data_IF_038866026310
#
_entry.id   IF_038866026310
#
_cell.length_a   1.000
_cell.length_b   1.000
_cell.length_c   1.000
_cell.angle_alpha   90.00
_cell.angle_beta   90.00
_cell.angle_gamma   90.00
#
_symmetry.space_group_name_H-M   'P 1'
#
loop_
_entity.id
_entity.type
_entity.pdbx_description
1 polymer ?
#
# COMPACT_ATOMS: atom_id res chain seq x y z
N UNK A 1 -17.92 8.36 -12.36
CA UNK A 1 -17.01 7.12 -11.16
C UNK A 1 -16.10 8.05 -10.40
N UNK A 2 -16.37 7.90 -9.07
CA UNK A 2 -15.31 8.19 -8.14
C UNK A 2 -14.04 6.71 -8.05
N UNK A 3 -13.28 6.69 -8.67
CA UNK A 3 -12.52 5.37 -8.88
C UNK A 3 -11.34 5.16 -7.14
N UNK A 4 -12.14 4.42 -6.31
CA UNK A 4 -11.07 4.45 -5.33
C UNK A 4 -10.20 3.38 -5.57
N UNK A 5 -9.34 3.06 -4.75
CA UNK A 5 -8.33 1.85 -4.47
C UNK A 5 -9.27 0.63 -4.26
N UNK A 6 -9.03 -0.37 -5.31
CA UNK A 6 -9.85 -1.59 -5.72
C UNK A 6 -9.10 -2.60 -4.84
N UNK A 7 -8.26 -2.67 -3.83
CA UNK A 7 -7.26 -3.45 -2.93
C UNK A 7 -7.40 -2.83 -1.70
N UNK A 8 -8.50 -1.81 -1.31
CA UNK A 8 -8.41 -1.48 0.15
C UNK A 8 -9.04 -2.31 1.23
N UNK A 9 -9.96 -2.96 1.09
CA UNK A 9 -10.70 -4.11 1.51
C UNK A 9 -9.62 -4.80 1.86
N UNK A 10 -8.62 -5.35 0.97
CA UNK A 10 -8.06 -6.61 1.49
C UNK A 10 -6.54 -6.13 1.05
N UNK A 11 -6.74 -5.18 1.36
CA UNK A 11 -4.77 -4.27 2.07
C UNK A 11 -4.72 -4.89 3.31
N UNK A 12 -3.06 -5.82 3.14
CA UNK A 12 -2.67 -6.32 4.73
C UNK A 12 -2.36 -4.68 5.27
N UNK A 13 -2.15 -3.43 4.97
CA UNK A 13 -1.85 -2.79 5.78
C UNK A 13 -2.86 -2.53 7.04
N UNK A 14 -3.97 -2.75 6.25
CA UNK A 14 -5.43 -2.31 7.15
C UNK A 14 -5.52 -3.65 8.08
N UNK A 15 -5.64 -4.69 7.27
CA UNK A 15 -6.75 -5.82 7.42
C UNK A 15 -5.40 -6.76 9.13
N UNK A 16 -4.33 -6.55 8.18
CA UNK A 16 -2.96 -7.35 9.36
C UNK A 16 -2.44 -6.66 10.66
N UNK A 17 -3.27 -5.00 10.70
CA UNK A 17 -2.62 -4.43 11.35
C UNK A 17 -1.50 -3.73 11.41
N UNK A 18 -0.92 -3.69 10.08
CA UNK A 18 0.92 -3.66 10.11
C UNK A 18 0.95 -2.48 11.10
N UNK A 19 0.71 -1.17 11.26
CA UNK A 19 0.67 0.03 12.14
C UNK A 19 0.50 -0.11 13.05
N UNK A 20 1.22 0.46 14.17
CA UNK A 20 0.99 0.26 15.80
C UNK A 20 -0.46 1.75 15.96
N UNK A 21 -0.38 2.69 15.05
CA UNK A 21 -1.00 3.50 15.57
C UNK A 21 -2.83 3.74 14.86
N UNK A 22 -3.66 3.79 15.37
CA UNK A 22 -5.06 3.67 14.47
C UNK A 22 -5.17 5.51 13.61
N UNK A 23 -4.40 6.21 14.13
CA UNK A 23 -3.97 7.59 13.13
C UNK A 23 -3.31 7.23 11.86
N UNK A 24 -2.12 6.88 12.31
CA UNK A 24 -1.78 6.23 10.64
C UNK A 24 -2.57 5.53 9.64
N UNK A 25 -3.03 4.33 10.21
CA UNK A 25 -3.87 3.74 9.48
C UNK A 25 -5.00 5.24 8.76
N UNK A 26 -5.61 5.70 9.77
CA UNK A 26 -6.42 6.72 8.85
C UNK A 26 -5.93 7.63 7.49
N UNK A 27 -4.92 8.23 8.11
CA UNK A 27 -3.89 9.18 7.25
C UNK A 27 -3.13 8.18 5.62
N UNK A 28 -2.78 7.28 5.69
CA UNK A 28 -2.98 6.38 4.73
C UNK A 28 -4.56 5.87 3.80
N UNK A 29 -5.04 5.53 5.06
CA UNK A 29 -6.28 5.74 3.71
C UNK A 29 -6.79 6.25 3.28
N UNK A 30 -7.02 7.58 3.92
CA UNK A 30 -7.69 8.78 3.42
C UNK A 30 -6.67 9.19 2.21
N UNK A 31 -5.13 9.53 2.69
CA UNK A 31 -4.16 10.08 1.46
C UNK A 31 -4.48 9.04 0.14
N UNK A 32 -4.49 8.09 0.18
CA UNK A 32 -4.30 6.78 -1.46
C UNK A 32 -5.66 5.79 -1.38
N UNK A 33 -6.40 6.03 -0.71
CA UNK A 33 -7.48 5.11 -0.87
C UNK A 33 -9.25 5.88 -0.73
N UNK A 34 -9.57 6.72 -0.35
CA UNK A 34 -10.21 7.78 -0.54
C UNK A 34 -10.19 8.93 -1.36
N UNK A 35 -9.41 9.25 -1.86
CA UNK A 35 -8.76 9.97 -2.69
C UNK A 35 -8.79 9.64 -4.22
N UNK A 36 -9.31 10.02 -5.16
CA UNK A 36 -9.43 9.92 -6.50
C UNK A 36 -8.24 9.69 -7.19
N UNK A 37 -8.29 8.31 -7.62
CA UNK A 37 -6.57 7.82 -8.15
C UNK A 37 -5.58 8.29 -7.59
N UNK A 38 -5.31 8.74 -6.87
CA UNK A 38 -3.68 8.11 -5.62
C UNK A 38 -3.58 7.04 -5.52
N UNK A 39 -4.33 6.05 -5.49
CA UNK A 39 -3.90 4.45 -5.51
C UNK A 39 -3.18 4.38 -6.01
N UNK A 40 -2.94 4.59 -7.48
CA UNK A 40 -2.00 4.97 -8.69
C UNK A 40 -0.28 5.45 -8.11
N UNK A 41 -0.29 6.10 -6.94
CA UNK A 41 0.97 6.36 -6.58
C UNK A 41 0.90 5.68 -5.42
N UNK A 42 0.63 5.08 -4.43
CA UNK A 42 0.46 4.24 -3.56
C UNK A 42 1.60 2.82 -3.89
N UNK A 43 2.28 2.68 -3.33
CA UNK A 43 3.86 1.73 -3.54
C UNK A 43 3.13 0.37 -3.18
N UNK A 44 2.50 0.35 -2.21
CA UNK A 44 1.93 -1.24 -1.72
C UNK A 44 1.00 -1.48 -2.90
N UNK A 45 -0.24 -0.70 -3.17
CA UNK A 45 -0.59 -1.30 -4.29
C UNK A 45 0.25 -1.32 -5.60
N UNK A 46 0.91 -0.88 -5.87
CA UNK A 46 2.15 -0.65 -7.40
C UNK A 46 2.44 -2.43 -7.18
N UNK A 47 3.75 -2.58 -6.11
CA UNK A 47 4.34 -3.37 -5.53
C UNK A 47 2.68 -4.91 -5.68
N UNK A 48 1.70 -5.02 -5.10
CA UNK A 48 0.94 -5.84 -5.07
C UNK A 48 0.14 -6.47 -6.44
N UNK A 49 -0.35 -5.06 -7.06
CA UNK A 49 -0.29 -5.34 -8.95
C UNK A 49 0.41 -5.95 -9.39
N UNK A 50 2.18 -5.74 -9.58
CA UNK A 50 2.65 -6.38 -10.26
C UNK A 50 2.69 -7.68 -10.06
N UNK A 51 2.99 -7.87 -8.60
CA UNK A 51 3.58 -9.27 -7.98
C UNK A 51 2.52 -10.07 -7.21
N UNK A 52 1.28 -9.34 -7.01
CA UNK A 52 0.40 -10.13 -6.73
C UNK A 52 0.00 -10.26 -5.36
N UNK A 53 0.94 -9.75 -4.91
CA UNK A 53 1.78 -10.05 -2.70
C UNK A 53 2.77 -8.40 -2.75
N UNK A 54 2.39 -8.12 -1.52
CA UNK A 54 3.48 -6.99 -0.61
C UNK A 54 3.56 -7.79 -0.16
N UNK A 55 4.91 -7.51 0.29
CA UNK A 55 5.46 -7.66 2.00
C UNK A 55 4.87 -6.25 2.94
N UNK A 56 5.15 -6.51 3.74
CA UNK A 56 4.86 -5.89 5.24
C UNK A 56 5.32 -4.93 5.34
N UNK A 57 7.03 -5.09 5.24
CA UNK A 57 7.99 -3.43 5.61
C UNK A 57 7.81 -2.48 4.34
N UNK A 58 6.91 -2.58 3.05
CA UNK A 58 6.77 -1.54 2.33
C UNK A 58 5.23 -0.55 2.93
N UNK A 59 5.83 0.77 2.78
CA UNK A 59 4.36 1.64 3.30
C UNK A 59 4.15 2.16 1.98
N UNK A 60 2.92 2.65 2.32
CA UNK A 60 2.72 3.29 0.67
C UNK A 60 3.07 4.33 0.25
N UNK A 61 3.73 5.01 1.05
CA UNK A 61 4.79 6.27 0.76
C UNK A 61 6.48 5.76 0.46
N UNK A 62 6.51 4.72 0.34
CA UNK A 62 7.81 4.15 0.46
C UNK A 62 8.81 4.92 -0.66
N UNK A 63 9.80 5.53 -0.40
CA UNK A 63 10.56 5.64 -1.35
C UNK A 63 11.09 4.47 -2.30
N UNK A 64 11.42 3.48 -2.35
CA UNK A 64 12.22 2.16 -2.53
C UNK A 64 11.66 2.09 -3.66
N UNK A 65 12.27 1.62 -4.87
CA UNK A 65 11.85 1.13 -6.15
C UNK A 65 11.13 0.06 -6.16
N UNK A 66 10.62 -0.60 -7.16
CA UNK A 66 10.46 -1.97 -7.47
C UNK A 66 11.01 -2.94 -7.26
N UNK A 67 12.57 -2.39 -8.12
CA UNK A 67 13.85 -3.83 -7.96
C UNK A 67 14.23 -3.86 -6.34
N UNK A 68 14.71 -2.87 -5.50
CA UNK A 68 14.87 -2.98 -4.40
C UNK A 68 13.94 -3.62 -3.23
N UNK A 69 12.97 -3.15 -3.54
CA UNK A 69 11.87 -4.32 -2.80
C UNK A 69 11.95 -5.45 -3.31
N UNK A 70 11.89 -5.99 -4.08
CA UNK A 70 12.03 -7.54 -4.87
C UNK A 70 13.44 -8.14 -3.91
N UNK A 71 14.65 -7.75 -3.86
CA UNK A 71 15.47 -7.43 -3.72
C UNK A 71 15.49 -7.96 -2.04
N UNK A 72 14.63 -7.13 -1.25
CA UNK A 72 14.38 -7.05 0.09
C UNK A 72 13.86 -8.18 0.14
N UNK A 73 12.40 -8.52 -0.71
CA UNK A 73 11.58 -10.06 0.08
C UNK A 73 12.41 -11.19 -0.71
N UNK A 74 13.51 -11.34 -1.19
CA UNK A 74 14.25 -12.60 -1.45
C UNK A 74 15.13 -12.73 -0.30
N UNK A 75 15.86 -12.05 0.41
CA UNK A 75 16.50 -11.94 1.75
C UNK A 75 15.52 -12.43 3.34
#
# INVERSE_FOLDING_TARGET
MIIKCPKTENCPLFNKKLLKRESSYNAYKNLYCCTKERFKECKRYIVSNELGHCADFVMPNSSYSMEEIMTKMKN
#
